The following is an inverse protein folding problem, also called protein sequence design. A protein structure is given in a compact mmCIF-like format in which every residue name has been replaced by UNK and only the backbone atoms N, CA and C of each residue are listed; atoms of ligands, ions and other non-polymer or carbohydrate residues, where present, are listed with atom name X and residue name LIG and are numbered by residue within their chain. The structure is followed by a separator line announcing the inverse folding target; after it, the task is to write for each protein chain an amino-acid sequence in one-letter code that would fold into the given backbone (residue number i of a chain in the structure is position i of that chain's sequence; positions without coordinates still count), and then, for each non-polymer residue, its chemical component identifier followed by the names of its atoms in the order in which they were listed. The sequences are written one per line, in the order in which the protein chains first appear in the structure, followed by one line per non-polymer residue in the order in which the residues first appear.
data_IF_431230284406
#
_entry.id   IF_431230284406
#
_cell.length_a   1.000
_cell.length_b   1.000
_cell.length_c   1.000
_cell.angle_alpha   90.00
_cell.angle_beta   90.00
_cell.angle_gamma   90.00
#
_symmetry.space_group_name_H-M   'P 1'
#
loop_
_entity.id
_entity.type
_entity.pdbx_description
1 polymer ?
#
# COMPACT_ATOMS: atom_id res chain seq x y z
N UNK A 1 -18.66 -9.69 -33.17
CA UNK A 1 -19.04 -8.00 -32.40
C UNK A 1 -17.36 -8.23 -31.51
N UNK A 2 -17.21 -6.77 -31.10
CA UNK A 2 -16.33 -6.70 -30.73
C UNK A 2 -16.61 -6.47 -29.00
N UNK A 3 -15.71 -7.06 -28.58
CA UNK A 3 -16.16 -6.91 -27.14
C UNK A 3 -15.78 -5.31 -26.58
N UNK A 4 -16.48 -4.91 -25.66
CA UNK A 4 -16.06 -3.37 -25.69
C UNK A 4 -14.89 -3.53 -24.62
N UNK A 5 -13.91 -2.57 -24.58
CA UNK A 5 -12.63 -2.04 -24.29
C UNK A 5 -13.41 -1.94 -22.61
N UNK A 6 -12.71 -2.64 -21.47
CA UNK A 6 -12.65 -2.28 -19.99
C UNK A 6 -11.97 -0.71 -19.69
N UNK A 7 -12.36 0.23 -19.69
CA UNK A 7 -12.15 1.88 -19.06
C UNK A 7 -11.55 1.45 -17.72
N UNK A 8 -10.53 1.33 -17.69
CA UNK A 8 -9.69 1.18 -16.24
C UNK A 8 -9.21 2.12 -15.80
N UNK A 9 -10.12 3.43 -15.20
CA UNK A 9 -9.97 4.69 -14.86
C UNK A 9 -9.17 4.06 -13.49
N UNK A 10 -9.46 3.37 -12.50
CA UNK A 10 -8.86 3.53 -11.04
C UNK A 10 -7.28 3.39 -11.32
N UNK A 11 -6.98 4.14 -10.37
CA UNK A 11 -5.35 3.93 -9.96
C UNK A 11 -4.96 3.66 -8.74
N UNK A 12 -3.78 2.97 -8.26
CA UNK A 12 -3.42 2.31 -7.50
C UNK A 12 -2.29 2.50 -6.81
N UNK A 13 -1.51 2.65 -6.03
CA UNK A 13 -0.14 2.51 -5.52
C UNK A 13 -0.10 1.67 -4.56
N UNK A 14 1.66 0.82 -4.11
CA UNK A 14 1.84 -0.22 -3.76
C UNK A 14 3.26 0.40 -3.01
N UNK A 15 3.06 -0.13 -1.04
CA UNK A 15 4.19 -0.37 -0.34
C UNK A 15 4.41 -1.35 -0.03
N UNK A 16 5.92 -1.83 -0.24
CA UNK A 16 6.66 -3.14 0.05
C UNK A 16 7.50 -2.58 1.27
N UNK A 17 7.35 -3.30 1.90
CA UNK A 17 8.60 -3.18 3.31
C UNK A 17 8.97 -4.18 3.72
N UNK A 18 10.56 -4.38 3.23
CA UNK A 18 11.71 -5.39 3.86
C UNK A 18 12.74 -4.88 4.02
N UNK A 19 13.48 -6.26 4.30
CA UNK A 19 15.11 -5.67 4.39
C UNK A 19 15.81 -6.47 3.16
N UNK A 20 17.51 -5.80 3.61
CA UNK A 20 18.04 -6.08 2.37
C UNK A 20 19.24 -6.86 3.55
N UNK A 21 19.27 -8.32 3.13
CA UNK A 21 20.91 -9.16 3.88
C UNK A 21 22.12 -8.59 3.46
N UNK A 22 23.13 -7.97 4.15
CA UNK A 22 24.59 -7.90 3.82
C UNK A 22 25.61 -8.40 4.53
N UNK A 23 25.74 -9.80 4.04
CA UNK A 23 26.61 -10.77 5.03
C UNK A 23 28.17 -10.07 5.11
N UNK A 24 28.89 -10.20 6.05
CA UNK A 24 29.95 -10.56 6.28
C UNK A 24 31.05 -11.23 5.17
N UNK A 25 31.76 -10.45 4.20
CA UNK A 25 32.83 -10.98 3.54
C UNK A 25 32.26 -11.15 2.05
N UNK A 26 30.92 -10.67 1.83
CA UNK A 26 30.13 -10.26 0.62
C UNK A 26 31.30 -9.19 -0.25
N UNK A 27 31.64 -9.27 -1.34
CA UNK A 27 32.30 -7.83 -2.13
C UNK A 27 31.18 -7.25 -3.25
N UNK A 28 31.50 -5.92 -3.24
CA UNK A 28 32.55 -5.01 -1.92
C UNK A 28 31.29 -5.45 -0.37
N UNK A 29 32.57 -4.81 0.73
CA UNK A 29 31.96 -5.03 1.36
C UNK A 29 30.73 -4.04 2.04
N UNK A 30 29.91 -3.84 1.85
CA UNK A 30 28.70 -2.88 2.04
C UNK A 30 28.38 -2.07 3.29
N UNK A 31 29.37 -3.25 4.54
CA UNK A 31 29.07 -2.63 5.88
C UNK A 31 29.78 -1.46 5.96
N UNK A 32 30.89 -1.40 5.26
CA UNK A 32 32.17 -0.21 5.27
C UNK A 32 30.89 1.39 4.47
N UNK A 33 29.69 0.81 3.60
CA UNK A 33 29.20 2.04 3.22
C UNK A 33 28.42 2.59 3.98
N UNK A 34 28.43 3.80 4.26
CA UNK A 34 27.74 4.45 4.62
C UNK A 34 26.04 4.60 4.07
N UNK A 35 25.06 4.75 5.06
CA UNK A 35 23.33 4.99 4.98
C UNK A 35 23.39 5.20 3.31
N UNK A 36 23.75 6.49 2.57
CA UNK A 36 23.42 6.91 1.52
C UNK A 36 24.06 6.45 0.71
N UNK A 37 24.95 5.74 0.98
CA UNK A 37 26.03 5.05 -0.45
C UNK A 37 25.04 3.33 -0.91
N UNK A 38 24.51 2.62 0.42
CA UNK A 38 23.57 1.93 0.27
C UNK A 38 22.81 1.97 -0.45
N UNK A 39 21.89 2.98 -0.17
CA UNK A 39 20.53 3.58 -1.03
C UNK A 39 20.61 4.03 -2.70
N UNK A 40 21.83 4.84 -2.39
CA UNK A 40 22.89 5.17 -4.03
C UNK A 40 23.03 3.91 -5.24
N UNK A 41 23.40 2.89 -4.63
CA UNK A 41 23.98 1.47 -5.01
C UNK A 41 22.65 0.43 -5.56
N UNK A 42 21.66 0.47 -4.55
CA UNK A 42 20.40 -0.10 -4.50
C UNK A 42 19.72 0.58 -5.88
N UNK A 43 19.99 2.01 -6.03
CA UNK A 43 19.10 2.72 -6.55
C UNK A 43 19.63 2.41 -8.63
N UNK A 44 20.86 2.72 -8.35
CA UNK A 44 21.79 2.48 -9.96
C UNK A 44 21.36 1.45 -10.49
N UNK A 45 21.82 -0.18 -9.41
CA UNK A 45 21.29 -1.04 -9.68
C UNK A 45 19.95 -1.42 -10.56
N UNK A 46 18.83 -1.01 -9.70
CA UNK A 46 17.71 -1.33 -10.14
C UNK A 46 17.43 -0.45 -11.27
N UNK A 47 17.62 0.51 -11.54
CA UNK A 47 17.85 1.76 -12.81
C UNK A 47 18.29 1.06 -14.16
N UNK A 48 19.44 0.33 -13.62
CA UNK A 48 20.00 -0.63 -14.77
C UNK A 48 19.37 -1.93 -15.02
N UNK A 49 18.72 -2.69 -14.50
CA UNK A 49 18.42 -3.86 -14.42
C UNK A 49 17.17 -3.80 -15.28
N UNK A 50 16.05 -2.76 -14.44
CA UNK A 50 14.48 -2.27 -14.97
C UNK A 50 14.47 -1.09 -15.83
N UNK A 51 15.36 -0.21 -16.28
CA UNK A 51 15.14 0.95 -16.94
C UNK A 51 13.76 1.67 -16.21
N UNK A 52 13.48 1.30 -15.07
CA UNK A 52 12.64 2.10 -14.30
C UNK A 52 13.51 3.45 -13.54
N UNK A 53 12.90 4.55 -13.83
CA UNK A 53 13.31 5.54 -12.63
C UNK A 53 12.95 5.55 -11.28
N UNK A 54 13.86 5.92 -10.37
CA UNK A 54 13.65 5.18 -9.03
C UNK A 54 14.29 6.63 -8.42
N UNK A 55 13.48 7.31 -7.09
CA UNK A 55 14.34 8.15 -6.65
C UNK A 55 14.40 7.54 -4.67
N UNK A 56 15.54 7.70 -4.07
CA UNK A 56 15.90 7.30 -2.66
C UNK A 56 15.15 8.80 -1.84
N UNK A 57 14.57 8.58 -0.53
CA UNK A 57 14.16 9.49 0.27
C UNK A 57 15.68 10.70 0.32
N UNK A 58 16.45 10.69 0.86
CA UNK A 58 17.34 11.59 0.21
C UNK A 58 17.51 12.93 -0.72
N UNK A 59 16.72 11.78 -1.73
CA UNK A 59 16.68 12.94 -3.13
C UNK A 59 15.50 13.62 -3.08
N UNK A 60 14.53 12.69 -2.77
CA UNK A 60 12.90 13.61 -2.50
C UNK A 60 12.72 14.76 -1.40
N UNK A 61 13.91 14.21 0.21
CA UNK A 61 14.03 15.44 0.72
C UNK A 61 14.54 16.80 0.34
N UNK A 62 15.86 16.55 -0.83
CA UNK A 62 16.29 17.40 -1.11
C UNK A 62 15.05 18.83 -1.86
N UNK A 63 13.94 18.34 -2.18
CA UNK A 63 13.03 19.43 -2.91
C UNK A 63 12.27 19.37 -1.76
N UNK A 64 11.58 19.04 -0.83
CA UNK A 64 11.14 19.36 0.52
C UNK A 64 11.51 19.91 1.65
N UNK A 65 11.10 21.69 1.62
CA UNK A 65 11.97 22.30 2.63
C UNK A 65 11.34 21.62 3.98
N UNK A 66 12.31 21.77 4.83
CA UNK A 66 12.31 21.27 6.40
C UNK A 66 10.63 22.01 7.20
N UNK A 67 10.33 21.08 7.53
CA UNK A 67 9.07 21.24 8.35
C UNK A 67 8.80 22.92 8.55
N UNK A 68 9.33 23.40 9.29
CA UNK A 68 9.78 24.37 9.58
C UNK A 68 9.89 25.91 8.57
N UNK A 69 9.79 25.38 7.35
CA UNK A 69 10.29 27.05 6.71
C UNK A 69 9.13 27.78 6.19
N UNK A 70 9.41 29.11 6.77
CA UNK A 70 7.85 29.90 6.49
C UNK A 70 8.54 30.30 5.25
N UNK A 71 8.74 29.70 4.20
CA UNK A 71 9.08 30.23 2.76
C UNK A 71 8.12 29.00 1.99
N UNK A 72 7.46 28.20 2.76
CA UNK A 72 6.90 26.73 1.28
C UNK A 72 5.62 27.62 0.79
N UNK A 73 5.75 27.69 -0.67
CA UNK A 73 4.90 28.10 -1.41
C UNK A 73 3.70 26.69 -0.68
N UNK A 74 2.40 27.09 -0.21
CA UNK A 74 0.99 26.32 -0.24
C UNK A 74 0.64 26.01 -1.69
N UNK A 75 1.02 26.58 -2.90
CA UNK A 75 0.81 25.50 -3.88
C UNK A 75 1.39 24.87 -4.86
N UNK A 76 2.79 24.85 -4.38
CA UNK A 76 3.79 23.83 -4.62
C UNK A 76 3.47 22.45 -3.95
N UNK A 77 3.36 21.36 -5.15
CA UNK A 77 3.31 20.17 -4.51
C UNK A 77 4.78 19.70 -4.65
N UNK A 78 5.35 19.01 -3.45
CA UNK A 78 6.62 18.72 -3.13
C UNK A 78 7.04 17.33 -3.72
N UNK A 79 7.75 17.06 -4.36
CA UNK A 79 8.32 15.75 -4.89
C UNK A 79 8.06 14.21 -3.92
N UNK A 80 7.54 14.54 -2.65
CA UNK A 80 7.39 13.66 -1.56
C UNK A 80 5.94 13.38 -1.87
N UNK A 81 5.10 14.04 -2.35
CA UNK A 81 3.64 14.31 -2.46
C UNK A 81 3.34 14.07 -3.28
N UNK A 82 3.98 13.94 -5.20
CA UNK A 82 3.87 13.79 -6.38
C UNK A 82 3.70 11.81 -6.66
N UNK A 83 4.02 11.44 -5.89
CA UNK A 83 3.99 9.97 -6.00
C UNK A 83 4.15 9.42 -7.84
N UNK A 84 4.72 10.39 -8.08
CA UNK A 84 4.86 9.92 -10.29
C UNK A 84 5.97 9.03 -10.34
N UNK A 85 7.26 8.80 -9.44
CA UNK A 85 8.44 8.37 -9.82
C UNK A 85 8.26 7.21 -8.44
N UNK A 86 9.46 5.71 -9.05
CA UNK A 86 8.95 4.76 -7.86
C UNK A 86 10.23 5.54 -6.71
N UNK A 87 9.64 4.93 -5.64
CA UNK A 87 10.96 5.93 -4.21
C UNK A 87 11.20 4.36 -3.62
N UNK A 88 12.33 4.94 -3.07
CA UNK A 88 12.97 3.79 -2.07
C UNK A 88 13.73 4.79 -0.75
N UNK A 89 13.23 4.73 0.39
CA UNK A 89 13.44 5.27 1.86
C UNK A 89 13.23 4.11 2.90
N UNK A 90 13.06 5.13 4.09
CA UNK A 90 13.20 3.97 5.25
C UNK A 90 11.15 4.13 5.61
N UNK A 91 11.02 3.01 6.50
CA UNK A 91 10.02 3.25 7.43
C UNK A 91 10.21 2.59 8.57
N UNK A 92 9.71 3.29 9.63
CA UNK A 92 10.00 3.70 11.53
C UNK A 92 9.38 2.20 11.60
N UNK A 93 8.44 1.67 11.02
CA UNK A 93 7.50 0.27 11.85
C UNK A 93 8.84 -0.79 11.22
N UNK A 94 9.35 -0.98 10.26
CA UNK A 94 10.09 -1.91 10.28
C UNK A 94 11.54 -2.04 10.95
N UNK A 95 11.71 -3.53 11.23
CA UNK A 95 12.76 -3.84 12.34
C UNK A 95 13.38 -4.81 11.83
N UNK A 96 14.90 -5.25 11.92
CA UNK A 96 15.34 -6.15 12.04
C UNK A 96 16.29 -6.65 12.93
N UNK A 97 16.11 -6.44 14.22
CA UNK A 97 17.09 -6.54 15.40
C UNK A 97 17.13 -7.56 16.12
N UNK A 98 15.95 -8.81 15.44
CA UNK A 98 15.64 -10.20 16.59
C UNK A 98 16.74 -10.49 15.31
N UNK A 99 17.36 -9.99 13.82
CA UNK A 99 17.67 -11.52 12.81
C UNK A 99 18.98 -10.62 12.95
N UNK A 100 19.17 -9.30 13.59
CA UNK A 100 20.90 -8.97 13.90
C UNK A 100 21.62 -9.91 15.01
N UNK A 101 20.43 -9.60 15.66
CA UNK A 101 21.11 -10.49 16.97
C UNK A 101 21.42 -11.99 17.07
N UNK A 102 20.74 -12.44 15.99
CA UNK A 102 21.20 -13.82 15.23
C UNK A 102 22.58 -13.88 14.66
N UNK A 103 22.42 -13.40 14.20
CA UNK A 103 23.25 -13.07 12.98
C UNK A 103 24.02 -11.94 12.77
N UNK A 104 24.96 -11.81 13.95
CA UNK A 104 25.87 -10.45 14.39
C UNK A 104 26.70 -10.40 13.09
N UNK A 105 27.22 -11.20 12.44
CA UNK A 105 28.08 -11.15 11.04
C UNK A 105 27.12 -10.20 10.00
N UNK A 106 25.98 -10.34 9.98
CA UNK A 106 25.39 -9.87 8.73
C UNK A 106 24.46 -8.01 9.29
N UNK A 107 24.77 -7.23 8.22
CA UNK A 107 24.29 -5.75 8.61
C UNK A 107 22.58 -6.21 7.64
N UNK A 108 21.54 -5.49 8.43
CA UNK A 108 19.95 -5.28 7.64
C UNK A 108 19.88 -3.64 7.27
N UNK A 109 19.58 -3.82 6.09
CA UNK A 109 18.81 -2.62 5.86
C UNK A 109 17.38 -2.26 5.34
N UNK A 110 16.65 -1.82 6.36
CA UNK A 110 14.87 -1.47 6.25
C UNK A 110 14.78 -0.62 5.51
N UNK A 111 14.08 -1.25 4.42
CA UNK A 111 13.81 -0.42 3.20
C UNK A 111 11.99 -0.62 2.90
N UNK A 112 11.45 0.72 2.56
CA UNK A 112 10.15 0.87 1.78
C UNK A 112 10.20 1.20 0.46
N UNK A 113 9.80 0.56 -0.18
CA UNK A 113 9.88 0.80 -2.22
C UNK A 113 8.50 0.97 -2.02
N UNK A 114 8.04 2.76 -2.94
CA UNK A 114 6.82 2.70 -3.30
C UNK A 114 6.85 3.38 -4.48
N UNK A 115 5.64 2.38 -5.57
CA UNK A 115 5.32 3.00 -6.40
C UNK A 115 5.32 4.44 -6.92
N UNK A 116 5.17 4.51 -8.26
CA UNK A 116 4.05 5.50 -8.46
C UNK A 116 2.75 5.62 -8.91
N UNK A 117 1.69 6.27 -8.65
CA UNK A 117 0.12 6.15 -9.09
C UNK A 117 0.42 5.73 -10.48
N UNK A 118 -0.08 4.36 -9.99
CA UNK A 118 -0.05 3.48 -11.53
C UNK A 118 -1.54 3.45 -11.95
N UNK A 119 -2.49 3.44 -13.31
CA UNK A 119 -3.14 2.91 -13.71
C UNK A 119 -2.95 1.52 -13.74
N UNK A 120 -4.41 1.00 -13.26
CA UNK A 120 -4.53 -0.81 -13.27
C UNK A 120 -4.51 -1.16 -14.89
N UNK A 121 -4.01 -2.72 -14.86
CA UNK A 121 -3.43 -3.36 -16.05
C UNK A 121 -2.83 -3.74 -16.00
N UNK A 122 -2.04 -4.50 -17.31
CA UNK A 122 -1.06 -5.09 -17.82
C UNK A 122 0.02 -4.87 -17.68
N UNK A 123 0.61 -3.17 -17.99
CA UNK A 123 1.41 -2.41 -17.72
C UNK A 123 1.96 -2.22 -16.73
N UNK A 124 1.44 -1.74 -15.65
CA UNK A 124 1.63 -1.87 -13.96
C UNK A 124 1.93 -2.61 -13.36
N UNK A 125 0.98 -4.18 -13.60
CA UNK A 125 1.48 -5.28 -13.14
C UNK A 125 2.93 -6.33 -13.59
N UNK A 126 3.14 -5.65 -14.79
CA UNK A 126 4.60 -6.23 -15.24
C UNK A 126 5.62 -5.25 -14.89
N UNK A 127 5.04 -3.88 -14.50
CA UNK A 127 6.76 -3.23 -13.70
C UNK A 127 6.60 -3.31 -12.53
N UNK A 128 5.56 -4.20 -11.90
CA UNK A 128 5.92 -4.36 -10.83
C UNK A 128 6.66 -5.57 -10.77
N UNK A 129 6.44 -6.49 -11.30
CA UNK A 129 6.68 -8.00 -11.31
C UNK A 129 8.57 -7.59 -11.92
N UNK A 130 8.69 -6.83 -12.62
CA UNK A 130 10.11 -6.35 -13.13
C UNK A 130 11.01 -5.89 -12.19
N UNK A 131 10.18 -4.77 -11.35
CA UNK A 131 10.59 -4.24 -10.04
C UNK A 131 11.13 -5.59 -9.20
N UNK A 132 10.21 -6.44 -8.83
CA UNK A 132 10.76 -7.01 -7.74
C UNK A 132 11.25 -8.36 -8.44
N UNK A 133 11.47 -8.68 -9.23
CA UNK A 133 12.49 -9.54 -10.42
C UNK A 133 13.87 -9.49 -9.69
N UNK A 134 14.06 -7.86 -10.15
CA UNK A 134 15.52 -7.11 -9.93
C UNK A 134 15.52 -7.46 -8.92
N UNK A 135 14.99 -6.79 -7.30
CA UNK A 135 15.40 -6.97 -6.50
C UNK A 135 16.10 -7.99 -5.38
N UNK A 136 14.97 -9.13 -5.92
CA UNK A 136 15.35 -10.78 -6.02
C UNK A 136 16.70 -11.53 -6.52
N UNK A 137 16.88 -10.92 -7.78
CA UNK A 137 17.96 -11.14 -8.23
C UNK A 137 19.69 -10.42 -7.77
N UNK A 138 19.18 -9.32 -7.25
CA UNK A 138 20.56 -8.79 -7.03
C UNK A 138 21.06 -8.32 -5.63
N UNK A 139 19.64 -8.87 -4.32
CA UNK A 139 20.03 -8.68 -3.44
C UNK A 139 19.31 -9.75 -2.43
N UNK A 140 19.86 -9.88 -1.07
CA UNK A 140 19.15 -10.78 -0.22
C UNK A 140 18.14 -10.42 0.26
N UNK A 141 16.96 -10.39 -0.21
CA UNK A 141 15.98 -9.96 0.21
C UNK A 141 15.32 -10.55 1.17
N UNK A 142 15.22 -9.98 2.56
CA UNK A 142 14.34 -10.59 3.99
C UNK A 142 13.07 -9.90 4.25
N UNK A 143 12.08 -10.67 4.37
CA UNK A 143 10.45 -10.12 4.92
C UNK A 143 10.41 -10.74 6.28
N UNK A 144 10.34 -10.13 7.30
CA UNK A 144 9.58 -10.90 8.81
C UNK A 144 8.28 -10.32 9.01
N UNK A 145 7.90 -10.07 10.98
CA UNK A 145 6.31 -9.94 10.61
C UNK A 145 6.25 -8.86 10.92
N UNK A 146 7.15 -7.41 11.14
CA UNK A 146 7.41 -6.33 10.91
C UNK A 146 6.73 -5.82 9.91
N UNK A 147 7.39 -6.35 8.49
CA UNK A 147 6.87 -5.88 7.21
C UNK A 147 5.72 -6.40 7.09
N UNK A 148 4.87 -5.31 6.21
CA UNK A 148 3.26 -4.94 5.08
C UNK A 148 3.65 -5.11 3.96
N UNK A 149 2.61 -5.31 3.17
CA UNK A 149 2.33 -5.31 1.70
C UNK A 149 0.72 -4.01 2.32
N UNK A 150 1.40 -2.89 1.82
CA UNK A 150 0.25 -1.73 1.45
C UNK A 150 -0.29 -1.72 0.00
N UNK A 151 -1.50 -1.21 -0.25
CA UNK A 151 -2.15 -1.06 -1.32
C UNK A 151 -2.69 -0.04 -1.54
N UNK A 152 -2.74 1.18 -2.36
CA UNK A 152 -3.74 2.43 -2.03
C UNK A 152 -4.37 1.87 -3.15
N UNK A 153 -6.04 2.27 -3.21
CA UNK A 153 -6.56 2.30 -4.08
C UNK A 153 -7.57 3.46 -4.30
N UNK A 154 -7.55 4.25 -5.70
CA UNK A 154 -8.30 5.43 -5.77
C UNK A 154 -8.91 5.46 -7.00
N UNK A 155 -9.34 6.21 -7.52
CA UNK A 155 -10.15 6.94 -8.72
C UNK A 155 -9.21 8.57 -9.82
N UNK A 156 -7.82 8.21 -9.33
CA UNK A 156 -6.64 9.56 -9.69
C UNK A 156 -6.84 10.46 -8.57
N UNK A 157 -7.16 11.95 -9.33
CA UNK A 157 -7.64 13.22 -8.96
C UNK A 157 -8.99 13.12 -8.53
N UNK A 158 -10.05 12.38 -8.86
CA UNK A 158 -11.34 12.57 -8.42
C UNK A 158 -11.26 11.97 -7.11
N UNK A 159 -10.69 10.99 -6.45
CA UNK A 159 -10.66 10.61 -5.46
C UNK A 159 -12.44 9.32 -5.74
N UNK A 160 -12.50 8.61 -4.79
CA UNK A 160 -13.81 8.00 -4.46
C UNK A 160 -15.25 8.40 -4.94
N UNK A 161 -16.19 8.00 -5.53
CA UNK A 161 -17.40 8.38 -5.59
C UNK A 161 -18.23 7.86 -4.42
N UNK A 162 -18.95 8.69 -3.61
CA UNK A 162 -19.36 8.42 -2.46
C UNK A 162 -20.67 7.15 -2.04
N UNK A 163 -21.55 6.91 -3.27
CA UNK A 163 -22.61 5.69 -3.09
C UNK A 163 -21.60 4.47 -3.24
N UNK A 164 -20.86 4.09 -4.28
CA UNK A 164 -20.01 2.92 -4.52
C UNK A 164 -19.08 2.77 -3.29
N UNK A 165 -18.57 3.34 -2.15
CA UNK A 165 -17.68 4.07 -1.57
C UNK A 165 -18.29 3.39 -0.34
N UNK A 166 -19.92 3.87 0.17
CA UNK A 166 -21.22 2.75 1.24
C UNK A 166 -20.83 1.48 0.94
N UNK A 167 -21.29 1.49 -0.54
CA UNK A 167 -21.52 -0.34 -0.69
C UNK A 167 -20.03 -0.86 -0.50
N UNK A 168 -19.11 -0.39 -0.88
CA UNK A 168 -17.69 -0.89 -0.33
C UNK A 168 -17.39 -1.41 1.11
N UNK A 169 -17.75 -0.25 2.11
CA UNK A 169 -17.66 -0.18 3.25
C UNK A 169 -18.65 -1.07 4.17
N UNK A 170 -19.65 -1.19 3.48
CA UNK A 170 -20.86 -2.43 4.24
C UNK A 170 -20.19 -3.52 3.60
N UNK A 171 -19.42 -3.95 2.62
CA UNK A 171 -19.07 -5.11 2.24
C UNK A 171 -17.95 -5.88 3.12
N UNK A 172 -17.14 -4.26 2.86
CA UNK A 172 -15.53 -4.68 3.97
C UNK A 172 -16.20 -5.25 5.68
N UNK A 173 -17.30 -4.29 5.83
CA UNK A 173 -16.97 -4.59 7.22
C UNK A 173 -18.30 -5.70 7.13
N UNK A 174 -19.02 -6.26 6.65
CA UNK A 174 -19.67 -7.61 6.78
C UNK A 174 -18.59 -8.89 6.62
N UNK A 175 -18.13 -8.67 5.60
CA UNK A 175 -16.71 -9.82 5.00
C UNK A 175 -15.83 -9.15 5.58
N UNK A 176 -15.24 -8.71 6.80
CA UNK A 176 -14.19 -8.55 7.12
C UNK A 176 -13.35 -9.85 7.72
N UNK A 177 -14.23 -10.52 8.47
CA UNK A 177 -13.30 -12.35 8.87
C UNK A 177 -12.94 -12.94 7.51
N UNK A 178 -13.71 -12.74 6.30
CA UNK A 178 -13.41 -13.22 5.07
C UNK A 178 -12.22 -12.87 4.41
N UNK A 179 -12.35 -11.86 4.04
CA UNK A 179 -11.28 -10.74 3.57
C UNK A 179 -9.87 -11.33 4.33
N UNK A 180 -10.08 -11.34 6.28
CA UNK A 180 -8.71 -11.33 6.75
C UNK A 180 -8.45 -13.15 6.49
N UNK A 181 -9.24 -13.51 6.01
CA UNK A 181 -9.17 -15.71 5.82
C UNK A 181 -8.21 -15.76 5.07
N UNK A 182 -8.37 -15.06 3.76
CA UNK A 182 -7.33 -14.73 2.69
C UNK A 182 -5.67 -14.31 3.13
N UNK A 183 -5.11 -13.77 4.07
CA UNK A 183 -4.05 -13.38 4.99
C UNK A 183 -3.36 -14.17 6.01
N UNK A 184 -2.15 -13.95 6.00
CA UNK A 184 -1.81 -14.38 7.45
C UNK A 184 -2.19 -13.63 8.74
N UNK A 185 -2.18 -14.81 9.51
CA UNK A 185 -3.06 -15.15 10.88
C UNK A 185 -2.58 -14.40 11.41
N UNK A 186 -1.46 -13.86 11.57
CA UNK A 186 0.27 -12.97 12.26
C UNK A 186 -0.56 -11.75 12.11
N UNK A 187 -0.99 -11.75 10.92
CA UNK A 187 -1.52 -9.90 10.45
C UNK A 187 -2.80 -9.63 11.15
N UNK A 188 -3.66 -10.54 11.26
CA UNK A 188 -5.56 -10.37 11.75
C UNK A 188 -5.24 -9.32 13.70
N UNK A 189 -5.50 -8.28 13.22
CA UNK A 189 -5.45 -7.36 14.36
C UNK A 189 -3.99 -7.39 14.86
N UNK A 190 -2.86 -6.78 13.90
CA UNK A 190 -1.52 -6.62 14.56
C UNK A 190 -1.64 -5.31 14.76
N UNK A 191 -0.39 -4.76 15.92
CA UNK A 191 -0.43 -3.47 15.80
C UNK A 191 -0.54 -2.29 14.71
N UNK A 192 -0.22 -2.54 13.84
CA UNK A 192 -0.21 -1.89 12.23
C UNK A 192 -1.29 -1.66 11.74
N UNK A 193 -2.27 -3.19 11.83
CA UNK A 193 -3.29 -3.41 10.85
C UNK A 193 -4.55 -3.75 11.53
N UNK A 194 -5.02 -2.95 12.54
CA UNK A 194 -6.14 -3.58 13.14
C UNK A 194 -7.24 -3.18 12.72
N UNK A 195 -8.13 -4.67 12.87
CA UNK A 195 -9.46 -4.67 12.31
C UNK A 195 -10.81 -3.78 12.38
N UNK A 196 -11.16 -3.34 11.48
CA UNK A 196 -12.44 -2.33 11.26
C UNK A 196 -13.41 -2.42 12.68
N UNK A 197 -13.91 -3.88 12.84
CA UNK A 197 -14.73 -4.46 14.09
C UNK A 197 -14.09 -4.00 15.34
N UNK A 198 -12.54 -3.98 15.61
CA UNK A 198 -12.35 -3.91 16.91
C UNK A 198 -11.50 -1.71 16.85
N UNK A 199 -11.46 -1.43 15.93
CA UNK A 199 -10.46 -0.19 16.35
C UNK A 199 -11.48 0.84 15.34
N UNK A 200 -12.21 0.86 14.17
CA UNK A 200 -12.84 1.65 13.98
C UNK A 200 -13.63 2.26 14.95
N UNK A 201 -14.42 3.79 14.83
CA UNK A 201 -15.84 4.16 15.36
C UNK A 201 -16.84 2.93 15.47
N UNK A 202 -17.11 2.85 14.32
CA UNK A 202 -18.46 1.99 14.48
C UNK A 202 -18.10 0.77 15.71
N UNK A 203 -16.87 0.30 15.52
CA UNK A 203 -16.61 -0.71 16.21
C UNK A 203 -16.39 -0.98 17.92
N UNK A 204 -15.55 0.57 18.04
CA UNK A 204 -15.10 0.64 19.75
C UNK A 204 -16.61 1.21 19.90
N UNK A 205 -17.48 1.67 19.29
CA UNK A 205 -18.85 1.63 20.12
C UNK A 205 -20.14 0.97 20.03
N UNK A 206 -19.27 -0.14 19.94
CA UNK A 206 -20.21 -1.68 19.58
C UNK A 206 -21.84 -1.33 18.99
N UNK A 207 -21.41 -0.69 17.96
CA UNK A 207 -22.73 -0.93 17.28
C UNK A 207 -23.81 -1.98 17.04
N UNK A 208 -24.87 -2.21 17.69
CA UNK A 208 -25.95 -2.89 17.98
C UNK A 208 -26.73 -2.40 17.30
N UNK A 209 -27.16 -3.24 15.28
CA UNK A 209 -28.29 -2.68 15.01
C UNK A 209 -28.24 -3.03 13.17
N UNK A 210 -28.90 -2.29 12.59
CA UNK A 210 -28.97 -2.93 11.23
C UNK A 210 -27.69 -2.06 10.22
N UNK A 211 -26.49 -2.37 9.90
CA UNK A 211 -25.43 -1.57 9.17
C UNK A 211 -25.80 -0.94 7.65
N UNK A 212 -26.88 -1.27 6.95
CA UNK A 212 -27.23 -0.73 6.51
C UNK A 212 -28.31 0.47 6.50
N UNK A 213 -29.12 0.07 7.66
CA UNK A 213 -30.18 1.38 7.58
C UNK A 213 -29.10 2.26 8.05
N UNK A 214 -28.30 2.14 8.85
CA UNK A 214 -27.26 3.38 9.54
C UNK A 214 -26.20 4.00 7.83
N UNK A 215 -25.70 3.30 7.36
CA UNK A 215 -24.67 3.62 6.06
C UNK A 215 -26.08 4.61 4.97
N UNK A 216 -26.68 4.10 4.73
CA UNK A 216 -27.59 4.66 3.94
C UNK A 216 -28.99 5.73 4.18
N UNK A 217 -28.68 5.87 5.62
CA UNK A 217 -28.48 7.33 6.05
C UNK A 217 -27.59 8.19 6.14
N UNK A 218 -26.42 7.89 5.49
CA UNK A 218 -25.48 8.66 5.66
C UNK A 218 -25.50 9.84 3.79
N UNK A 219 -25.11 11.02 4.25
CA UNK A 219 -25.39 11.92 2.88
C UNK A 219 -23.90 12.42 2.06
N UNK A 220 -22.99 11.93 2.74
CA UNK A 220 -21.45 11.86 2.11
C UNK A 220 -20.74 11.24 2.58
N UNK A 221 -19.22 11.30 1.80
CA UNK A 221 -18.30 10.31 1.98
C UNK A 221 -17.92 10.76 3.44
N UNK A 222 -17.83 11.95 3.87
CA UNK A 222 -17.22 12.16 5.22
C UNK A 222 -17.59 11.50 6.24
N UNK A 223 -19.23 11.29 6.55
CA UNK A 223 -19.98 10.47 7.53
C UNK A 223 -19.98 9.25 7.28
N UNK A 224 -19.15 8.63 6.20
CA UNK A 224 -19.07 7.13 6.20
C UNK A 224 -17.68 7.12 6.20
N UNK A 225 -16.72 8.21 6.06
CA UNK A 225 -15.53 7.98 6.67
C UNK A 225 -15.30 8.12 8.28
N UNK A 226 -15.96 9.07 8.88
CA UNK A 226 -16.32 8.84 10.22
C UNK A 226 -17.28 7.67 10.75
N UNK A 227 -17.69 6.96 10.67
CA UNK A 227 -17.79 5.97 10.88
C UNK A 227 -17.13 4.79 11.31
N UNK A 228 -16.06 5.04 9.88
CA UNK A 228 -15.03 3.50 9.67
C UNK A 228 -13.61 3.95 9.93
N UNK A 229 -13.24 5.02 10.18
CA UNK A 229 -11.85 5.82 10.74
C UNK A 229 -11.48 5.20 11.95
N UNK A 230 -10.68 5.26 12.40
CA UNK A 230 -9.81 5.27 13.78
C UNK A 230 -10.31 5.65 14.35
N UNK A 231 -10.62 5.06 16.10
CA UNK A 231 -10.79 5.76 17.23
C UNK A 231 -9.74 6.27 17.79
N UNK A 232 -9.51 7.54 17.96
CA UNK A 232 -8.71 8.28 18.79
C UNK A 232 -6.79 7.81 18.02
N UNK A 233 -6.41 7.59 18.72
CA UNK A 233 -4.89 6.99 18.65
C UNK A 233 -4.83 5.60 17.41
N UNK A 234 -5.86 4.77 17.52
CA UNK A 234 -6.08 3.87 16.78
C UNK A 234 -5.52 4.35 15.04
N UNK A 235 -4.56 5.13 14.59
CA UNK A 235 -4.81 4.93 13.32
C UNK A 235 -4.24 4.31 12.43
N UNK A 236 -3.49 2.70 12.94
CA UNK A 236 -3.19 1.64 11.88
C UNK A 236 -4.19 0.75 12.04
N UNK A 237 -5.33 0.94 11.02
CA UNK A 237 -5.84 0.01 10.70
C UNK A 237 -6.29 -1.13 9.43
N UNK A 238 -6.43 -2.10 9.50
CA UNK A 238 -6.48 -2.96 8.37
C UNK A 238 -6.96 -1.81 6.82
N UNK A 239 -7.96 -1.08 7.08
CA UNK A 239 -8.29 -0.22 6.07
C UNK A 239 -8.35 1.23 6.73
N UNK A 240 -7.48 2.12 5.66
CA UNK A 240 -7.34 3.27 6.14
C UNK A 240 -7.82 4.42 5.30
N UNK A 241 -8.92 5.30 5.87
CA UNK A 241 -9.71 5.88 5.28
C UNK A 241 -9.26 7.40 5.06
N UNK A 242 -8.61 8.12 6.07
CA UNK A 242 -8.15 9.35 6.14
C UNK A 242 -7.64 10.02 4.53
N UNK A 243 -7.55 9.68 3.55
CA UNK A 243 -7.05 10.55 2.51
C UNK A 243 -8.00 10.18 1.73
N UNK A 244 -10.24 9.81 2.15
CA UNK A 244 -10.88 10.03 1.52
C UNK A 244 -11.67 11.17 1.85
N UNK A 245 -11.26 11.51 3.62
CA UNK A 245 -12.50 13.06 4.05
C UNK A 245 -12.04 13.91 3.12
N UNK A 246 -13.19 15.06 2.96
CA UNK A 246 -13.59 15.82 1.59
C UNK A 246 -13.59 17.30 2.51
N UNK A 247 -12.50 18.19 2.20
CA UNK A 247 -11.51 18.43 1.51
C UNK A 247 -10.94 17.59 0.93
N UNK A 248 -10.12 17.48 0.28
CA UNK A 248 -9.34 16.21 0.16
C UNK A 248 -7.70 16.36 1.16
N UNK A 249 -7.27 15.78 2.15
CA UNK A 249 -6.53 16.15 3.16
C UNK A 249 -5.07 16.12 2.23
N UNK A 250 -4.53 15.79 1.20
CA UNK A 250 -3.44 15.48 0.67
C UNK A 250 -3.75 16.10 -0.95
N UNK A 251 -2.79 15.99 -2.05
CA UNK A 251 -3.10 17.15 -3.34
C UNK A 251 -2.79 15.84 -4.08
N UNK A 252 -2.17 14.39 -3.82
CA UNK A 252 -2.38 13.67 -5.02
C UNK A 252 -3.47 12.40 -4.01
N UNK A 253 -2.57 11.69 -3.05
CA UNK A 253 -2.89 10.54 -2.35
C UNK A 253 -4.89 10.65 -1.81
N UNK A 254 -5.40 10.25 -2.55
CA UNK A 254 -6.91 10.59 -2.47
C UNK A 254 -8.06 8.79 -2.45
N UNK A 255 -6.81 7.76 -1.80
CA UNK A 255 -7.54 6.56 -1.43
C UNK A 255 -8.24 5.74 -0.64
N UNK A 256 -8.24 4.82 -0.62
CA UNK A 256 -8.91 3.96 0.36
C UNK A 256 -7.44 3.11 0.53
N UNK A 257 -6.50 2.70 1.71
CA UNK A 257 -5.53 2.17 1.70
C UNK A 257 -5.35 0.67 2.51
N UNK A 258 -5.55 -0.15 1.71
CA UNK A 258 -5.34 -1.82 2.13
C UNK A 258 -3.71 -1.84 3.14
N UNK A 259 -3.81 -2.24 4.48
CA UNK A 259 -3.02 -2.91 5.11
C UNK A 259 -2.54 -4.06 6.21
N UNK A 260 -3.76 -5.13 5.72
CA UNK A 260 -3.88 -6.26 6.07
C UNK A 260 -2.68 -7.22 5.88
N UNK A 261 -2.54 -7.32 4.90
CA UNK A 261 -1.16 -7.83 4.01
C UNK A 261 -0.16 -8.02 5.21
N UNK A 262 0.93 -9.47 5.23
CA UNK A 262 1.79 -9.28 5.13
C UNK A 262 2.93 -9.01 4.40
N UNK A 263 3.79 -8.44 4.71
CA UNK A 263 5.07 -7.89 3.60
C UNK A 263 5.48 -9.27 2.77
N UNK A 264 5.48 -9.01 1.56
CA UNK A 264 5.80 -9.90 0.44
C UNK A 264 6.87 -9.31 -0.43
N UNK A 265 7.91 -10.07 -0.75
CA UNK A 265 8.56 -9.49 -2.25
C UNK A 265 8.05 -10.51 -3.48
N UNK A 266 7.05 -11.49 -3.41
CA UNK A 266 6.92 -12.58 -4.48
C UNK A 266 5.48 -12.05 -5.51
N UNK A 267 6.21 -12.00 -6.25
CA UNK A 267 5.43 -11.57 -7.67
C UNK A 267 4.12 -11.88 -7.36
N UNK A 268 3.64 -13.11 -7.89
CA UNK A 268 2.58 -13.58 -7.98
C UNK A 268 1.66 -13.26 -6.80
N UNK A 269 2.18 -13.60 -5.39
CA UNK A 269 1.24 -12.89 -3.90
C UNK A 269 1.00 -11.86 -4.37
N UNK A 270 2.21 -10.72 -4.61
CA UNK A 270 1.50 -9.30 -4.65
C UNK A 270 1.12 -9.26 -6.11
N UNK A 271 0.96 -9.72 -6.79
CA UNK A 271 0.28 -9.27 -8.40
C UNK A 271 -1.41 -9.90 -7.97
N UNK A 272 -1.92 -11.11 -7.41
CA UNK A 272 -3.01 -11.55 -6.83
C UNK A 272 -3.69 -10.81 -5.80
N UNK A 273 -3.02 -9.93 -4.90
CA UNK A 273 -3.52 -9.00 -4.30
C UNK A 273 -3.69 -8.23 -4.77
N UNK A 274 -3.02 -7.18 -5.46
CA UNK A 274 -3.46 -5.91 -5.78
C UNK A 274 -4.61 -6.30 -7.14
N UNK A 275 -4.39 -7.26 -7.93
CA UNK A 275 -5.61 -7.71 -8.76
C UNK A 275 -7.17 -7.57 -7.72
N UNK A 276 -6.72 -9.00 -6.97
CA UNK A 276 -8.07 -8.58 -5.79
C UNK A 276 -8.55 -7.38 -5.53
N UNK A 277 -7.42 -6.46 -4.52
CA UNK A 277 -8.25 -5.12 -3.84
C UNK A 277 -8.58 -3.95 -5.03
N UNK A 278 -7.83 -4.10 -6.03
CA UNK A 278 -8.19 -3.19 -7.12
C UNK A 278 -9.56 -3.62 -7.38
N UNK A 279 -9.83 -4.63 -7.63
CA UNK A 279 -11.14 -5.05 -8.26
C UNK A 279 -12.41 -5.08 -7.40
N UNK A 280 -11.91 -5.56 -6.49
CA UNK A 280 -12.81 -5.20 -5.07
C UNK A 280 -13.43 -3.77 -4.74
N UNK A 281 -12.14 -2.69 -5.12
CA UNK A 281 -13.02 -1.26 -5.07
C UNK A 281 -13.84 -0.90 -6.46
N UNK A 282 -13.07 -1.45 -7.39
CA UNK A 282 -13.46 -1.35 -8.95
C UNK A 282 -14.55 -2.10 -9.11
N UNK A 283 -16.54 -1.63 -8.54
CA UNK A 283 -17.39 -2.85 -8.63
C UNK A 283 -18.06 -2.38 -9.88
N UNK A 284 -17.29 -2.31 -11.06
CA UNK A 284 -18.20 -2.86 -12.25
C UNK A 284 -18.71 -3.93 -12.26
N UNK A 285 -20.04 -3.88 -12.37
CA UNK A 285 -21.42 -5.49 -12.80
C UNK A 285 -20.22 -6.45 -13.12
N UNK A 286 -19.82 -7.62 -13.33
CA UNK A 286 -19.59 -8.70 -13.47
C UNK A 286 -20.52 -8.80 -14.95
N UNK A 287 -19.94 -8.56 -16.26
CA UNK A 287 -19.68 -8.99 -17.35
C UNK A 287 -18.92 -9.94 -17.68
N UNK A 288 -19.88 -11.25 -17.28
CA UNK A 288 -18.84 -12.44 -17.86
C UNK A 288 -19.39 -13.95 -17.38
N UNK A 289 -19.92 -15.03 -18.18
CA UNK A 289 -20.02 -15.92 -18.03
C UNK A 289 -18.76 -16.64 -17.44
N UNK A 290 -18.63 -17.04 -16.32
CA UNK A 290 -17.71 -18.42 -16.02
C UNK A 290 -18.37 -19.18 -15.25
N UNK A 291 -19.35 -19.61 -15.44
CA UNK A 291 -19.61 -21.33 -14.58
C UNK A 291 -19.65 -21.89 -16.00
N UNK A 292 -19.10 -22.99 -16.39
CA UNK A 292 -19.58 -24.05 -17.02
C UNK A 292 -20.73 -24.54 -16.85
N UNK A 293 -21.41 -25.00 -17.95
CA UNK A 293 -22.87 -25.20 -17.42
C UNK A 293 -22.47 -26.76 -17.28
N UNK A 294 -22.83 -27.07 -15.92
CA UNK A 294 -22.97 -28.16 -15.39
C UNK A 294 -23.89 -29.11 -16.07
N UNK A 295 -24.20 -29.52 -17.06
CA UNK A 295 -25.46 -30.16 -18.07
C UNK A 295 -25.89 -31.25 -16.69
N UNK A 296 -26.97 -31.22 -16.14
CA UNK A 296 -27.41 -32.17 -15.12
C UNK A 296 -27.15 -33.75 -16.20
#
# INVERSE_FOLDING_TARGET
MSTPFLSTDFTFGVEFEFGIRFKKGSFPDYRKLGPGKVYILIKETLIVETGLELLTEAEIDQDSPRFSNPNKDPNKIYQQDLFNTWAIGTDATISFHAEEHADRSSMFVELELITPVMKFGPKALKDIDKMLTAFKKHFDVVVNQSCGLHVHVGNGTKGLSFEPFQYLMATIWIFEPQILSLLRKSRNNGRYCGSLHKRSNLGVYKFEGNLLDVLFSTSDINEVVAMFNGYDSFSYMAFKLQYLLQPFPHPVKRTIEFRAHEGSMDSKTVLNWVTFVVEFVDRRPFQGDWFPTINC
#
